data_IF_615571670930
#
_entry.id   IF_615571670930
#
_cell.length_a   1.000
_cell.length_b   1.000
_cell.length_c   1.000
_cell.angle_alpha   90.00
_cell.angle_beta   90.00
_cell.angle_gamma   90.00
#
_symmetry.space_group_name_H-M   'P 1'
#
loop_
_entity.id
_entity.type
_entity.pdbx_description
1 polymer ?
#
# COMPACT_ATOMS: atom_id res chain seq x y z
N UNK A 1 38.91 21.52 -28.83
CA UNK A 1 38.32 20.77 -27.28
C UNK A 1 38.87 22.27 -26.41
N UNK A 2 38.02 23.15 -26.36
CA UNK A 2 38.30 24.47 -25.34
C UNK A 2 37.55 23.80 -24.12
N UNK A 3 38.33 23.20 -23.03
CA UNK A 3 37.67 23.11 -21.70
C UNK A 3 37.19 24.43 -21.29
N UNK A 4 36.10 25.18 -20.97
CA UNK A 4 35.86 25.80 -20.04
C UNK A 4 36.35 26.11 -18.74
N UNK A 5 37.86 26.70 -18.22
CA UNK A 5 38.41 26.59 -16.74
C UNK A 5 36.85 26.90 -15.73
N UNK A 6 36.82 26.14 -14.91
CA UNK A 6 35.85 26.26 -14.33
C UNK A 6 35.64 27.38 -13.33
N UNK A 7 34.51 27.99 -13.48
CA UNK A 7 34.22 29.49 -12.48
C UNK A 7 35.26 29.60 -11.24
N UNK A 8 35.81 30.45 -10.64
CA UNK A 8 36.38 30.19 -9.05
C UNK A 8 35.14 30.06 -7.79
N UNK A 9 35.84 29.23 -7.34
CA UNK A 9 34.70 28.33 -6.17
C UNK A 9 35.34 29.80 -5.30
N UNK A 10 34.07 30.63 -4.73
CA UNK A 10 34.27 31.78 -3.76
C UNK A 10 34.43 31.06 -2.59
N UNK A 11 35.80 31.03 -1.79
CA UNK A 11 36.30 30.97 -0.27
C UNK A 11 35.02 30.76 1.00
N UNK A 12 34.52 29.81 1.36
CA UNK A 12 33.56 29.83 2.43
C UNK A 12 34.09 30.66 3.33
N UNK A 13 32.40 31.55 3.26
CA UNK A 13 32.64 32.87 4.49
C UNK A 13 31.10 32.13 5.35
N UNK A 14 31.60 32.40 7.04
CA UNK A 14 30.86 32.01 8.09
C UNK A 14 29.17 32.78 7.25
N UNK A 15 28.98 34.10 7.14
CA UNK A 15 27.95 34.75 6.27
C UNK A 15 27.22 33.73 5.51
N UNK A 16 27.50 32.84 4.77
CA UNK A 16 26.87 32.48 4.06
C UNK A 16 26.09 31.33 4.35
N UNK A 17 26.78 30.66 5.66
CA UNK A 17 25.37 29.64 6.51
C UNK A 17 24.32 30.01 6.81
N UNK A 18 23.88 31.31 7.13
CA UNK A 18 22.99 31.61 7.79
C UNK A 18 22.45 32.36 6.75
N UNK A 19 22.61 33.18 5.70
CA UNK A 19 22.16 34.36 4.38
C UNK A 19 21.97 33.47 3.13
N UNK A 20 22.47 32.43 2.90
CA UNK A 20 22.33 31.90 1.75
C UNK A 20 21.31 30.77 1.97
N UNK A 21 19.90 30.87 0.93
CA UNK A 21 19.14 29.82 1.67
C UNK A 21 19.25 28.20 1.62
N UNK A 22 20.29 27.68 0.91
CA UNK A 22 21.16 26.81 0.54
C UNK A 22 21.50 26.20 1.54
N UNK A 23 22.56 27.14 2.64
CA UNK A 23 23.11 26.30 3.69
C UNK A 23 22.46 26.57 4.73
N UNK A 24 21.35 27.58 4.86
CA UNK A 24 20.71 28.16 5.92
C UNK A 24 19.70 26.94 6.64
N UNK A 25 19.44 26.08 5.65
CA UNK A 25 18.40 24.61 5.71
C UNK A 25 19.32 23.77 6.84
N UNK A 26 20.36 23.51 5.84
CA UNK A 26 21.14 22.39 6.98
C UNK A 26 21.77 23.21 7.81
N UNK A 27 22.24 23.74 8.19
CA UNK A 27 22.31 24.90 9.42
C UNK A 27 21.72 24.75 10.43
N UNK A 28 20.42 24.88 10.20
CA UNK A 28 19.05 24.50 11.26
C UNK A 28 19.07 23.30 11.53
N UNK A 29 18.79 22.49 10.30
CA UNK A 29 18.72 20.79 10.66
C UNK A 29 19.83 20.52 11.50
N UNK A 30 21.32 20.63 11.60
CA UNK A 30 22.38 20.29 12.49
C UNK A 30 22.36 20.78 13.69
N UNK A 31 21.77 22.20 13.40
CA UNK A 31 21.36 22.61 15.05
C UNK A 31 20.32 22.52 15.90
N UNK A 32 18.84 21.93 15.48
CA UNK A 32 17.88 21.05 15.50
C UNK A 32 18.33 19.86 16.38
N UNK A 33 18.80 19.19 15.76
CA UNK A 33 19.73 17.97 15.68
C UNK A 33 20.53 17.87 17.29
N UNK A 34 21.04 18.53 17.22
CA UNK A 34 22.50 18.86 17.92
C UNK A 34 21.41 19.32 19.41
N UNK A 35 20.56 20.32 19.65
CA UNK A 35 19.48 20.74 20.72
C UNK A 35 18.65 19.45 21.13
N UNK A 36 18.28 18.53 20.06
CA UNK A 36 17.47 17.40 20.16
C UNK A 36 17.79 16.41 21.20
N UNK A 37 19.39 15.94 21.02
CA UNK A 37 20.42 15.57 21.02
C UNK A 37 20.97 16.10 22.75
N UNK A 38 21.03 17.14 22.76
CA UNK A 38 21.27 17.83 24.53
C UNK A 38 20.21 17.72 25.10
N UNK A 39 18.70 17.53 24.64
CA UNK A 39 17.61 18.04 25.36
C UNK A 39 17.19 16.43 26.02
N UNK A 40 17.82 15.59 25.24
CA UNK A 40 17.45 14.00 25.07
C UNK A 40 18.70 13.36 26.31
N UNK A 41 19.84 14.16 25.95
CA UNK A 41 20.88 13.58 27.29
C UNK A 41 20.37 14.50 28.34
N UNK A 42 19.89 15.69 28.60
CA UNK A 42 19.37 16.07 29.60
C UNK A 42 18.21 15.20 30.31
N UNK A 43 17.02 15.18 29.27
CA UNK A 43 16.12 14.13 30.26
C UNK A 43 16.54 12.84 30.24
N UNK A 44 17.55 12.15 29.73
CA UNK A 44 17.96 11.04 30.65
C UNK A 44 19.06 11.21 31.73
N UNK A 45 19.46 12.15 31.62
CA UNK A 45 20.35 12.38 33.28
C UNK A 45 19.38 12.93 34.22
N UNK A 46 18.16 13.51 33.87
CA UNK A 46 17.06 14.39 35.26
C UNK A 46 16.94 12.45 35.35
N UNK A 47 16.28 11.68 34.68
CA UNK A 47 15.40 10.44 34.65
C UNK A 47 15.80 9.67 35.48
N UNK A 48 17.85 9.76 35.21
CA UNK A 48 18.99 8.75 36.33
C UNK A 48 18.75 9.25 37.50
N UNK A 49 18.91 10.99 37.62
CA UNK A 49 18.55 11.22 39.12
C UNK A 49 17.43 11.00 39.69
N UNK A 50 16.06 11.15 39.36
CA UNK A 50 15.20 11.15 39.71
C UNK A 50 14.95 9.93 40.23
N UNK A 51 15.22 8.70 39.71
CA UNK A 51 15.10 7.19 39.76
C UNK A 51 16.20 6.98 41.28
N UNK A 52 17.33 7.81 41.20
CA UNK A 52 18.14 6.96 42.34
C UNK A 52 17.94 8.01 43.67
N UNK A 53 16.63 9.25 43.40
CA UNK A 53 16.47 9.87 44.63
C UNK A 53 15.48 8.87 44.90
N UNK A 54 14.65 8.41 44.44
CA UNK A 54 13.52 6.71 45.15
C UNK A 54 14.21 6.02 45.08
N UNK A 55 15.02 5.73 45.05
CA UNK A 55 15.86 4.33 45.66
C UNK A 55 15.80 3.13 44.69
N UNK A 56 15.40 3.44 43.09
CA UNK A 56 15.92 2.53 42.20
C UNK A 56 17.28 2.96 40.96
N UNK A 57 17.76 1.76 40.94
CA UNK A 57 19.20 1.45 40.47
C UNK A 57 17.98 1.86 39.00
N UNK A 58 18.96 2.31 37.71
CA UNK A 58 18.68 2.45 36.37
C UNK A 58 19.73 1.25 35.37
N UNK A 59 19.27 0.47 35.91
CA UNK A 59 20.02 -0.79 35.16
C UNK A 59 19.42 -1.63 34.03
N UNK A 60 20.51 -2.42 33.29
CA UNK A 60 19.86 -2.68 31.81
C UNK A 60 20.34 -4.54 32.20
N UNK A 61 20.33 -4.76 33.30
CA UNK A 61 20.68 -6.13 34.27
C UNK A 61 19.53 -7.03 33.63
N UNK A 62 18.03 -6.01 33.61
CA UNK A 62 16.94 -7.09 33.61
C UNK A 62 16.82 -7.46 31.77
N UNK A 63 17.59 -6.92 30.77
CA UNK A 63 17.41 -7.35 29.38
C UNK A 63 18.09 -8.87 29.81
N UNK A 64 19.02 -9.46 30.45
CA UNK A 64 19.64 -10.78 30.22
C UNK A 64 19.14 -11.63 31.59
N UNK A 65 17.84 -10.98 33.05
CA UNK A 65 17.04 -11.75 33.45
C UNK A 65 16.26 -12.86 32.93
N UNK A 66 15.73 -14.03 33.59
CA UNK A 66 14.77 -14.88 32.32
C UNK A 66 13.68 -14.34 32.75
N UNK A 67 12.85 -14.37 31.55
CA UNK A 67 11.53 -13.96 31.38
C UNK A 67 10.41 -14.48 32.10
N UNK A 68 10.05 -15.89 32.61
CA UNK A 68 9.38 -16.06 33.33
C UNK A 68 8.38 -16.31 33.12
N UNK A 69 8.11 -16.11 31.30
CA UNK A 69 6.36 -16.22 31.25
C UNK A 69 6.45 -16.84 29.15
N UNK A 70 5.46 -17.91 28.78
CA UNK A 70 5.48 -18.22 27.42
C UNK A 70 4.74 -17.17 26.40
N UNK A 71 5.51 -17.29 25.62
CA UNK A 71 4.90 -16.49 24.11
C UNK A 71 4.30 -17.17 23.08
N UNK A 72 3.10 -17.27 22.86
CA UNK A 72 2.66 -18.07 21.93
C UNK A 72 1.42 -17.25 20.88
N UNK A 73 1.34 -16.93 19.66
CA UNK A 73 2.95 -17.69 18.78
C UNK A 73 4.15 -17.12 18.80
N UNK A 74 5.15 -18.14 18.48
CA UNK A 74 6.48 -17.44 18.34
C UNK A 74 7.03 -17.44 16.77
N UNK A 75 7.68 -16.46 16.33
CA UNK A 75 8.31 -16.72 14.81
C UNK A 75 10.09 -17.90 15.20
N UNK A 76 10.95 -17.29 16.13
CA UNK A 76 11.98 -18.23 16.41
C UNK A 76 11.56 -18.86 17.58
N UNK A 77 12.18 -19.98 17.96
CA UNK A 77 12.56 -20.43 19.06
C UNK A 77 12.62 -19.93 19.78
N UNK A 78 11.86 -20.24 21.22
CA UNK A 78 11.44 -19.09 22.68
C UNK A 78 11.36 -20.19 23.62
N UNK A 79 11.59 -19.91 24.66
CA UNK A 79 11.28 -20.97 26.07
C UNK A 79 11.16 -19.87 27.30
N UNK A 80 10.10 -19.98 28.05
CA UNK A 80 10.08 -18.99 29.58
C UNK A 80 11.59 -18.90 30.39
N UNK A 81 12.50 -19.96 30.05
CA UNK A 81 14.10 -19.97 30.31
C UNK A 81 14.56 -18.49 30.07
N UNK A 82 14.27 -18.17 28.54
CA UNK A 82 15.16 -17.41 27.95
C UNK A 82 15.12 -16.02 28.24
N UNK A 83 15.96 -15.17 27.84
CA UNK A 83 16.28 -14.27 28.38
C UNK A 83 15.49 -12.63 27.72
N UNK A 84 15.05 -11.98 28.88
CA UNK A 84 13.81 -10.72 28.56
C UNK A 84 14.20 -9.96 26.66
N UNK A 85 16.08 -9.77 26.54
CA UNK A 85 16.21 -9.38 25.35
C UNK A 85 15.70 -10.32 24.45
N UNK A 86 15.63 -11.65 24.28
CA UNK A 86 15.14 -12.43 22.99
C UNK A 86 13.90 -12.40 23.30
N UNK A 87 12.87 -12.34 24.44
CA UNK A 87 11.37 -11.54 24.51
C UNK A 87 11.32 -10.65 23.32
N UNK A 88 11.65 -9.79 23.96
CA UNK A 88 11.46 -8.59 23.29
C UNK A 88 11.57 -8.24 21.45
N UNK A 89 12.78 -9.32 20.96
CA UNK A 89 13.35 -9.69 19.77
C UNK A 89 11.87 -10.58 18.68
N UNK A 90 11.47 -11.62 19.62
CA UNK A 90 10.16 -12.11 19.37
C UNK A 90 9.22 -11.52 19.27
N UNK A 91 8.73 -10.68 20.35
CA UNK A 91 7.48 -9.97 19.89
C UNK A 91 7.66 -8.53 19.10
N UNK A 92 9.03 -8.29 18.40
CA UNK A 92 8.81 -7.34 17.53
C UNK A 92 8.92 -8.30 16.07
N UNK A 93 9.29 -9.42 16.27
CA UNK A 93 9.05 -9.98 15.23
C UNK A 93 7.81 -10.44 14.70
N UNK A 94 7.08 -11.08 15.59
CA UNK A 94 5.64 -11.33 15.68
C UNK A 94 4.72 -9.83 15.12
N UNK A 95 5.20 -8.69 15.75
CA UNK A 95 4.52 -7.36 15.28
C UNK A 95 4.49 -7.30 13.80
N UNK A 96 5.73 -7.07 13.43
CA UNK A 96 6.59 -6.74 11.71
C UNK A 96 5.35 -8.15 11.05
N UNK A 97 5.30 -9.33 11.72
CA UNK A 97 4.85 -10.24 10.81
C UNK A 97 3.12 -9.97 10.44
N UNK A 98 2.29 -9.69 11.92
CA UNK A 98 1.18 -8.93 11.95
C UNK A 98 1.01 -8.02 10.76
N UNK A 99 1.85 -6.70 10.91
CA UNK A 99 1.46 -5.88 10.35
C UNK A 99 1.55 -5.83 8.83
N UNK A 100 2.57 -6.37 8.47
CA UNK A 100 2.46 -6.96 6.93
C UNK A 100 1.44 -7.79 6.42
N UNK A 101 1.03 -8.50 7.25
CA UNK A 101 -0.65 -9.53 6.84
C UNK A 101 -1.72 -8.41 7.21
N UNK A 102 -1.57 -7.99 7.77
CA UNK A 102 -2.60 -6.10 7.99
C UNK A 102 -2.37 -4.83 7.14
N UNK A 103 -1.39 -5.03 6.73
CA UNK A 103 -1.44 -4.26 5.25
C UNK A 103 -1.66 -5.00 4.16
N UNK A 104 -1.07 -6.00 3.56
CA UNK A 104 -1.56 -6.88 2.54
C UNK A 104 -3.17 -6.66 2.68
N UNK A 105 -3.82 -7.12 3.59
CA UNK A 105 -5.59 -7.49 4.23
C UNK A 105 -6.11 -6.25 3.92
N UNK A 106 -5.81 -5.07 4.42
CA UNK A 106 -5.96 -3.94 4.71
C UNK A 106 -6.07 -3.16 3.25
N UNK A 107 -4.96 -3.60 2.38
CA UNK A 107 -5.15 -2.89 1.11
C UNK A 107 -6.18 -3.38 0.04
N UNK A 108 -5.93 -5.02 0.34
CA UNK A 108 -7.35 -5.50 -0.41
C UNK A 108 -8.51 -5.19 -0.35
N UNK A 109 -8.90 -4.96 0.84
CA UNK A 109 -10.45 -4.93 0.86
C UNK A 109 -10.86 -3.41 1.52
N UNK A 110 -9.46 -2.98 1.44
CA UNK A 110 -9.50 -1.46 1.23
C UNK A 110 -9.53 -0.97 -0.33
N UNK A 111 -9.13 -1.57 -1.47
CA UNK A 111 -9.13 -0.98 -3.06
C UNK A 111 -10.43 -1.27 -2.92
N UNK A 112 -10.82 -2.81 -2.69
CA UNK A 112 -12.26 -3.67 -3.24
C UNK A 112 -13.08 -2.58 -2.78
N UNK A 113 -13.51 -1.86 -1.36
CA UNK A 113 -14.46 -1.01 -0.76
C UNK A 113 -14.60 0.03 -1.25
N UNK A 114 -13.20 0.86 -2.00
CA UNK A 114 -12.96 1.78 -2.55
C UNK A 114 -13.32 1.79 -3.96
N UNK A 115 -13.81 1.09 -4.73
CA UNK A 115 -14.17 0.64 -5.96
C UNK A 115 -15.68 0.40 -6.21
N UNK A 116 -16.06 -0.29 -5.04
CA UNK A 116 -17.10 -0.72 -4.68
C UNK A 116 -17.96 0.80 -4.53
N UNK A 117 -17.38 1.54 -3.93
CA UNK A 117 -18.38 3.24 -3.37
C UNK A 117 -18.40 3.96 -4.79
N UNK A 118 -17.31 3.67 -6.01
CA UNK A 118 -17.77 4.07 -6.99
C UNK A 118 -18.28 3.70 -8.21
N UNK A 119 -19.13 2.59 -7.31
CA UNK A 119 -20.34 1.95 -8.49
C UNK A 119 -21.72 2.80 -8.53
N UNK A 120 -22.36 2.66 -9.75
CA UNK A 120 -23.42 3.57 -10.27
C UNK A 120 -24.86 2.87 -9.35
N UNK A 121 -24.53 1.62 -9.19
CA UNK A 121 -25.80 1.20 -7.73
C UNK A 121 -25.41 1.80 -6.58
N UNK A 122 -26.75 2.59 -6.59
CA UNK A 122 -26.88 3.66 -5.11
C UNK A 122 -26.83 2.66 -4.31
N UNK A 123 -27.51 1.38 -3.59
CA UNK A 123 -27.52 0.74 -2.73
C UNK A 123 -26.24 0.42 -2.20
N UNK A 124 -25.26 -0.36 -3.38
CA UNK A 124 -24.27 -0.76 -3.49
C UNK A 124 -23.31 0.42 -2.70
N UNK A 125 -23.20 1.69 -3.32
CA UNK A 125 -22.28 3.12 -2.74
C UNK A 125 -22.63 3.51 -1.42
N UNK A 126 -23.64 3.05 -1.09
CA UNK A 126 -24.33 3.92 0.09
C UNK A 126 -23.97 2.31 1.27
N UNK A 127 -24.40 1.30 0.85
CA UNK A 127 -23.85 -0.16 1.63
C UNK A 127 -21.83 0.59 1.69
N UNK A 128 -21.37 0.32 1.57
CA UNK A 128 -19.89 0.57 1.14
C UNK A 128 -19.33 1.96 2.34
N UNK A 129 -20.54 2.82 1.91
CA UNK A 129 -19.74 3.94 2.50
C UNK A 129 -20.17 3.65 4.58
N UNK A 130 -21.56 3.37 4.85
CA UNK A 130 -21.83 3.15 6.14
C UNK A 130 -20.90 2.01 6.46
N UNK A 131 -20.65 0.87 5.59
CA UNK A 131 -19.24 -0.12 6.10
C UNK A 131 -18.17 0.72 6.75
N UNK A 132 -17.84 1.57 6.10
CA UNK A 132 -16.49 2.47 6.25
C UNK A 132 -16.44 3.12 7.10
N UNK A 133 -17.60 4.11 6.88
CA UNK A 133 -17.63 5.20 8.38
C UNK A 133 -17.89 4.19 10.03
N UNK A 134 -18.61 3.00 9.47
CA UNK A 134 -18.26 2.69 10.90
C UNK A 134 -17.27 1.67 11.51
N UNK A 135 -16.76 1.42 10.74
CA UNK A 135 -15.29 0.86 10.82
C UNK A 135 -14.03 2.27 11.33
N UNK A 136 -14.67 3.15 10.85
CA UNK A 136 -13.99 4.52 11.28
C UNK A 136 -14.33 5.21 12.83
N UNK A 137 -15.37 4.91 12.38
CA UNK A 137 -16.01 5.88 13.89
C UNK A 137 -15.77 5.17 15.15
N UNK A 138 -16.03 3.86 15.30
CA UNK A 138 -16.18 2.93 16.45
C UNK A 138 -14.77 2.66 16.92
N UNK A 139 -14.09 3.59 17.90
CA UNK A 139 -13.45 3.17 18.91
C UNK A 139 -12.09 1.75 18.92
N UNK A 140 -11.59 1.58 18.29
CA UNK A 140 -10.65 0.36 17.94
C UNK A 140 -10.76 -0.15 19.34
N UNK A 141 -10.69 0.02 21.00
CA UNK A 141 -10.30 -0.27 21.88
C UNK A 141 -11.60 -1.30 22.32
N UNK A 142 -12.75 -0.64 21.74
CA UNK A 142 -14.58 -1.79 21.98
C UNK A 142 -14.24 -2.73 20.67
N UNK A 143 -13.65 -2.66 19.57
CA UNK A 143 -13.53 -4.12 18.86
C UNK A 143 -12.89 -5.20 19.48
N UNK A 144 -11.86 -5.01 19.79
CA UNK A 144 -10.96 -5.69 20.61
C UNK A 144 -11.29 -6.24 21.52
N UNK A 145 -12.18 -5.27 22.80
CA UNK A 145 -12.82 -5.84 23.89
C UNK A 145 -13.85 -7.15 23.55
N UNK A 146 -14.64 -6.27 22.89
CA UNK A 146 -15.94 -7.58 21.53
C UNK A 146 -15.08 -9.16 21.49
N UNK A 147 -14.32 -8.96 20.18
CA UNK A 147 -13.51 -9.81 19.96
C UNK A 147 -12.97 -10.73 20.98
N UNK A 148 -12.49 -9.97 21.66
CA UNK A 148 -11.96 -10.95 22.96
C UNK A 148 -12.84 -11.39 24.01
N UNK A 149 -13.89 -10.97 24.06
CA UNK A 149 -14.98 -11.75 25.17
C UNK A 149 -15.74 -12.55 24.18
N UNK A 150 -16.03 -12.16 22.59
CA UNK A 150 -16.40 -13.52 22.02
C UNK A 150 -15.29 -14.79 21.99
N UNK A 151 -14.17 -14.66 21.63
CA UNK A 151 -13.13 -15.46 21.61
C UNK A 151 -13.04 -16.27 23.35
N UNK A 152 -13.17 -15.69 24.30
CA UNK A 152 -13.23 -15.98 25.50
C UNK A 152 -14.32 -16.85 26.03
N UNK A 153 -15.42 -16.58 25.10
CA UNK A 153 -16.59 -17.46 25.49
C UNK A 153 -17.26 -18.43 24.90
N UNK A 154 -17.45 -17.84 23.61
CA UNK A 154 -17.80 -18.47 22.60
C UNK A 154 -17.14 -19.92 22.35
N UNK A 155 -15.61 -19.60 22.02
CA UNK A 155 -14.88 -20.90 21.93
C UNK A 155 -14.05 -21.61 22.36
N UNK A 156 -13.78 -22.89 22.59
CA UNK A 156 -13.90 -24.55 23.86
C UNK A 156 -12.13 -23.93 23.83
N UNK A 157 -11.91 -24.07 25.13
CA UNK A 157 -10.75 -24.30 25.41
C UNK A 157 -9.68 -24.91 24.73
N UNK A 158 -8.19 -25.02 24.41
CA UNK A 158 -7.39 -25.58 23.64
C UNK A 158 -6.96 -27.30 24.39
N UNK A 159 -7.62 -27.50 25.42
CA UNK A 159 -7.40 -28.80 26.04
C UNK A 159 -9.18 -30.00 25.37
N UNK A 160 -9.62 -28.90 25.15
CA UNK A 160 -10.98 -29.94 24.59
C UNK A 160 -10.70 -30.57 22.86
N UNK A 161 -9.81 -30.07 22.39
CA UNK A 161 -9.33 -30.22 21.12
C UNK A 161 -8.28 -31.57 21.17
N UNK A 162 -7.29 -31.98 22.00
CA UNK A 162 -6.38 -32.77 22.78
C UNK A 162 -6.93 -34.19 23.15
N UNK A 163 -6.21 -35.28 22.77
CA UNK A 163 -6.81 -36.72 23.15
C UNK A 163 -7.83 -37.82 22.23
N UNK A 164 -7.77 -39.23 22.66
CA UNK A 164 -8.47 -39.99 21.52
C UNK A 164 -10.22 -39.82 21.34
N UNK A 165 -10.47 -38.43 22.26
CA UNK A 165 -11.98 -38.45 22.02
C UNK A 165 -11.81 -36.92 22.05
N UNK A 166 -11.85 -36.12 20.97
CA UNK A 166 -12.18 -34.47 21.42
C UNK A 166 -13.50 -34.43 21.55
N UNK A 167 -13.79 -33.97 22.36
CA UNK A 167 -15.18 -33.59 22.78
C UNK A 167 -15.13 -31.56 21.93
N UNK A 168 -14.78 -31.20 21.49
CA UNK A 168 -14.95 -30.33 20.62
C UNK A 168 -14.46 -30.24 18.44
N UNK A 169 -15.31 -30.63 17.61
CA UNK A 169 -14.78 -30.79 16.27
C UNK A 169 -14.02 -29.83 15.22
N UNK A 170 -13.34 -29.85 14.89
CA UNK A 170 -12.06 -29.44 14.09
C UNK A 170 -13.07 -28.55 13.00
N UNK A 171 -13.11 -27.29 12.85
CA UNK A 171 -13.71 -26.75 11.91
C UNK A 171 -13.02 -26.71 10.33
N UNK A 172 -13.65 -27.01 9.45
CA UNK A 172 -13.37 -26.68 8.09
C UNK A 172 -12.41 -27.79 7.81
N UNK A 173 -12.86 -29.07 7.40
CA UNK A 173 -12.87 -30.43 6.79
C UNK A 173 -11.60 -30.66 7.76
N UNK A 174 -11.76 -31.07 8.90
CA UNK A 174 -11.35 -31.07 10.26
C UNK A 174 -9.37 -30.68 10.35
N UNK A 175 -9.56 -29.33 9.72
CA UNK A 175 -7.92 -28.91 9.57
C UNK A 175 -8.00 -27.61 10.16
N UNK A 176 -8.18 -26.73 10.87
CA UNK A 176 -8.50 -25.60 11.68
C UNK A 176 -9.13 -25.76 13.08
N UNK A 177 -8.86 -25.53 13.79
CA UNK A 177 -8.72 -25.78 15.53
C UNK A 177 -8.44 -24.15 15.94
N UNK A 178 -10.09 -23.95 16.31
CA UNK A 178 -10.27 -22.59 16.77
C UNK A 178 -10.63 -22.71 17.99
N UNK A 179 -9.59 -22.07 18.93
CA UNK A 179 -9.40 -21.79 20.51
C UNK A 179 -9.94 -20.61 20.93
N UNK A 180 -10.07 -20.51 22.16
CA UNK A 180 -9.86 -19.54 22.99
C UNK A 180 -9.09 -18.54 23.19
N UNK A 181 -8.02 -19.42 22.64
CA UNK A 181 -6.32 -18.73 23.00
C UNK A 181 -5.75 -18.63 21.11
N UNK A 182 -6.92 -18.60 20.06
CA UNK A 182 -6.20 -18.31 19.07
C UNK A 182 -6.44 -19.20 17.57
N UNK A 183 -6.41 -19.07 16.56
CA UNK A 183 -6.85 -20.23 15.26
C UNK A 183 -5.35 -20.91 14.95
N UNK A 184 -5.54 -22.16 15.08
CA UNK A 184 -4.16 -23.15 14.75
C UNK A 184 -4.57 -23.50 13.75
N UNK A 185 -3.58 -22.86 12.40
CA UNK A 185 -3.53 -23.77 11.26
C UNK A 185 -3.10 -24.39 11.05
N UNK A 186 -3.01 -25.65 10.11
CA UNK A 186 -2.12 -26.43 9.64
C UNK A 186 -1.17 -26.25 9.14
N UNK A 187 0.05 -25.95 9.35
CA UNK A 187 1.42 -25.84 8.84
C UNK A 187 1.85 -27.34 8.09
N UNK A 188 2.38 -26.22 6.71
CA UNK A 188 3.22 -27.69 5.69
C UNK A 188 4.32 -28.33 6.68
N UNK A 189 4.57 -29.08 6.93
CA UNK A 189 5.95 -29.31 7.58
C UNK A 189 6.52 -30.18 7.08
N UNK A 190 7.90 -30.26 6.41
CA UNK A 190 8.97 -30.35 5.72
C UNK A 190 9.99 -31.51 6.55
N UNK A 191 9.58 -32.47 6.10
CA UNK A 191 10.86 -33.74 6.53
C UNK A 191 12.12 -33.28 6.37
N UNK A 192 12.69 -32.48 5.74
CA UNK A 192 13.95 -31.99 4.94
C UNK A 192 13.75 -30.77 5.40
N UNK A 193 14.01 -29.92 6.23
CA UNK A 193 14.62 -28.02 6.11
C UNK A 193 15.71 -27.91 5.94
N UNK A 194 15.48 -26.97 4.93
CA UNK A 194 17.19 -26.17 4.15
C UNK A 194 17.82 -25.89 5.53
N UNK A 195 17.33 -25.69 6.60
CA UNK A 195 17.77 -24.60 7.55
C UNK A 195 17.29 -23.40 8.02
N UNK A 196 17.17 -23.14 9.18
CA UNK A 196 17.32 -21.37 9.17
C UNK A 196 18.23 -20.63 8.73
N UNK A 197 17.82 -19.21 8.18
CA UNK A 197 18.56 -18.33 7.99
C UNK A 197 19.72 -17.67 8.94
N UNK A 198 21.32 -17.30 8.03
CA UNK A 198 22.14 -17.36 8.92
C UNK A 198 21.77 -15.69 9.63
N UNK A 199 21.95 -16.13 10.95
CA UNK A 199 22.36 -14.91 12.12
C UNK A 199 21.73 -13.78 12.37
N UNK A 200 21.30 -13.07 11.24
CA UNK A 200 20.50 -11.89 11.30
C UNK A 200 18.69 -11.49 11.52
N UNK A 201 18.10 -12.94 10.54
CA UNK A 201 17.07 -12.98 10.40
C UNK A 201 16.59 -14.48 10.26
N UNK A 202 16.98 -15.42 11.61
CA UNK A 202 16.54 -16.58 11.92
C UNK A 202 14.96 -17.03 11.95
N UNK A 203 13.88 -16.03 11.76
CA UNK A 203 12.44 -16.22 12.05
C UNK A 203 12.36 -16.81 10.55
N UNK A 204 13.00 -16.92 9.73
CA UNK A 204 12.68 -17.28 8.17
C UNK A 204 13.01 -18.62 7.82
N UNK A 205 12.51 -19.39 8.16
CA UNK A 205 12.61 -21.45 7.49
C UNK A 205 12.80 -20.51 5.86
N UNK A 206 14.61 -21.44 5.12
CA UNK A 206 14.69 -20.93 3.85
C UNK A 206 13.56 -21.98 2.98
N UNK A 207 12.65 -22.65 3.89
CA UNK A 207 11.44 -23.42 2.88
C UNK A 207 10.50 -22.43 2.45
N UNK A 208 10.06 -20.98 3.57
CA UNK A 208 9.31 -20.70 2.68
C UNK A 208 9.49 -19.57 2.00
N UNK A 209 10.90 -19.15 1.82
CA UNK A 209 11.16 -17.81 0.89
C UNK A 209 11.33 -19.10 -0.32
N UNK A 210 12.01 -20.23 -0.22
CA UNK A 210 12.23 -20.83 -1.54
C UNK A 210 10.84 -21.27 -2.12
N UNK A 211 9.51 -21.37 -1.69
CA UNK A 211 8.28 -21.53 -2.21
C UNK A 211 7.38 -20.21 -2.89
N UNK A 212 7.91 -18.92 -2.02
CA UNK A 212 7.95 -17.54 -2.59
C UNK A 212 8.58 -17.52 -3.76
N UNK A 213 9.81 -17.63 -4.02
CA UNK A 213 10.34 -17.50 -5.09
C UNK A 213 10.31 -18.70 -6.32
N UNK A 214 9.53 -19.58 -6.19
CA UNK A 214 8.94 -20.27 -7.08
C UNK A 214 7.80 -20.07 -7.36
N UNK A 215 6.84 -19.46 -6.57
CA UNK A 215 5.45 -19.27 -6.66
C UNK A 215 5.65 -17.92 -7.70
N UNK A 216 6.39 -16.71 -7.42
CA UNK A 216 6.69 -15.46 -7.95
C UNK A 216 7.52 -15.90 -9.37
N UNK A 217 8.62 -16.89 -9.56
CA UNK A 217 8.80 -17.04 -11.00
C UNK A 217 8.17 -17.71 -11.40
N UNK A 218 7.25 -18.76 -11.25
CA UNK A 218 6.02 -19.17 -12.04
C UNK A 218 5.03 -18.30 -12.80
N UNK A 219 4.59 -17.41 -11.37
CA UNK A 219 3.68 -16.30 -12.10
C UNK A 219 4.22 -15.09 -13.14
N UNK A 220 5.95 -15.61 -13.26
CA UNK A 220 5.78 -14.27 -14.08
C UNK A 220 6.47 -14.74 -15.51
N UNK A 221 7.37 -16.18 -14.95
CA UNK A 221 7.08 -17.15 -16.17
C UNK A 221 5.91 -17.03 -16.89
N UNK A 222 4.78 -17.06 -16.71
CA UNK A 222 2.89 -17.44 -16.82
C UNK A 222 3.03 -16.48 -17.36
N UNK A 223 3.09 -15.27 -16.87
CA UNK A 223 2.59 -14.05 -17.50
C UNK A 223 3.65 -13.77 -19.07
N UNK A 224 5.13 -13.93 -19.05
CA UNK A 224 5.67 -14.05 -20.21
C UNK A 224 5.11 -14.81 -20.83
N UNK A 225 4.89 -15.81 -20.80
CA UNK A 225 4.21 -16.94 -21.88
C UNK A 225 3.04 -16.68 -22.34
N UNK A 226 2.15 -15.82 -21.70
CA UNK A 226 0.68 -15.85 -22.11
C UNK A 226 0.95 -14.18 -22.68
N UNK A 227 1.91 -13.17 -22.38
CA UNK A 227 2.15 -12.00 -23.42
C UNK A 227 3.05 -12.72 -25.01
N UNK A 228 3.98 -13.44 -24.88
CA UNK A 228 4.59 -14.40 -26.21
C UNK A 228 3.53 -14.91 -26.56
N UNK A 229 2.62 -15.72 -26.39
CA UNK A 229 1.55 -16.25 -27.04
C UNK A 229 0.78 -15.13 -27.74
N UNK A 230 0.37 -13.98 -27.17
CA UNK A 230 -0.61 -12.83 -27.97
C UNK A 230 0.41 -11.95 -29.28
N UNK A 231 2.12 -12.27 -28.89
CA UNK A 231 2.49 -11.71 -29.98
C UNK A 231 2.83 -12.61 -31.15
N UNK A 232 2.02 -13.48 -31.15
CA UNK A 232 2.39 -14.69 -31.92
C UNK A 232 2.02 -13.97 -33.58
N UNK A 233 2.81 -14.70 -34.74
CA UNK A 233 2.92 -13.92 -36.31
C UNK A 233 2.03 -13.93 -37.10
N UNK A 234 1.80 -12.53 -37.12
CA UNK A 234 0.98 -12.00 -37.95
C UNK A 234 1.09 -12.56 -39.03
N UNK A 235 0.15 -13.68 -39.70
CA UNK A 235 0.07 -14.58 -40.57
C UNK A 235 -0.38 -13.41 -41.92
N UNK A 236 1.05 -13.15 -42.44
CA UNK A 236 1.36 -12.38 -43.54
C UNK A 236 0.13 -12.99 -44.99
N UNK A 237 -0.67 -12.72 -44.91
CA UNK A 237 -1.67 -12.90 -45.98
C UNK A 237 -2.02 -11.99 -47.25
N UNK A 238 -0.31 -12.41 -47.48
CA UNK A 238 -0.08 -11.91 -49.19
C UNK A 238 0.02 -12.92 -50.32
N UNK A 239 -1.60 -12.86 -50.73
CA UNK A 239 -2.35 -13.69 -51.97
C UNK A 239 -2.87 -12.72 -52.50
N UNK A 240 -1.81 -12.71 -53.93
CA UNK A 240 -2.20 -11.32 -55.30
C UNK A 240 -3.44 -11.90 -55.67
N UNK A 241 -5.12 -11.52 -55.36
CA UNK A 241 -6.29 -11.92 -56.03
C UNK A 241 -5.73 -11.12 -56.87
N UNK A 242 -6.73 -11.88 -58.43
CA UNK A 242 -6.79 -11.16 -59.89
C UNK A 242 -7.87 -10.29 -59.66
N UNK A 243 -7.54 -9.09 -60.33
CA UNK A 243 -8.71 -8.19 -60.34
C UNK A 243 -9.34 -8.66 -61.66
N UNK A 244 -10.61 -9.30 -61.80
CA UNK A 244 -10.97 -9.24 -63.16
C UNK A 244 -12.25 -8.26 -62.94
N UNK A 245 -12.13 -7.59 -63.72
CA UNK A 245 -13.25 -6.31 -64.52
C UNK A 245 -14.29 -6.78 -65.29
N UNK A 246 -15.61 -6.78 -64.21
CA UNK A 246 -16.70 -6.82 -64.84
C UNK A 246 -17.66 -5.41 -65.36
N UNK A 247 -18.32 -5.12 -66.86
CA UNK A 247 -18.94 -3.85 -66.52
C UNK A 247 -19.98 -3.93 -66.30
N UNK A 248 -20.84 -3.05 -65.38
CA UNK A 248 -21.83 -2.36 -65.52
C UNK A 248 -23.24 -2.36 -64.20
N UNK A 249 -24.31 -1.47 -64.12
CA UNK A 249 -24.87 -1.10 -63.27
C UNK A 249 -24.95 -1.06 -61.59
N UNK A 250 -25.37 -0.13 -61.22
CA UNK A 250 -26.37 0.72 -61.33
C UNK A 250 -26.28 1.44 -60.40
N UNK A 251 -26.88 2.79 -60.70
CA UNK A 251 -27.29 3.94 -59.53
C UNK A 251 -27.85 3.63 -58.24
N UNK A 252 -28.10 3.89 -57.11
CA UNK A 252 -28.51 4.16 -55.99
C UNK A 252 -28.22 5.83 -55.11
N UNK A 253 -28.50 6.77 -55.32
CA UNK A 253 -28.66 7.21 -54.11
C UNK A 253 -28.77 7.38 -52.87
N UNK A 254 -29.12 7.89 -51.55
CA UNK A 254 -28.62 9.01 -51.13
C UNK A 254 -28.19 8.92 -49.40
N UNK A 255 -27.93 10.00 -48.80
CA UNK A 255 -27.68 10.14 -47.93
C UNK A 255 -26.18 10.31 -46.79
N UNK A 256 -26.10 11.39 -47.07
CA UNK A 256 -25.05 12.61 -45.98
C UNK A 256 -24.11 12.39 -45.37
N UNK A 257 -22.76 13.12 -44.31
CA UNK A 257 -21.59 12.05 -44.25
C UNK A 257 -21.65 12.73 -42.32
N UNK A 258 -20.85 12.68 -41.67
CA UNK A 258 -20.09 13.35 -41.27
C UNK A 258 -18.07 13.55 -41.63
N UNK A 259 -17.98 14.55 -42.18
CA UNK A 259 -16.98 15.26 -41.67
C UNK A 259 -15.90 14.47 -40.79
N UNK A 260 -14.71 13.90 -41.79
CA UNK A 260 -13.15 13.90 -41.08
C UNK A 260 -12.75 15.01 -41.88
N UNK A 261 -12.51 16.33 -40.89
CA UNK A 261 -11.20 17.21 -40.86
C UNK A 261 -10.08 16.78 -39.81
N UNK A 262 -9.29 16.81 -41.60
CA UNK A 262 -7.74 15.79 -41.03
C UNK A 262 -7.08 17.21 -40.41
N UNK A 263 -5.99 17.19 -39.44
CA UNK A 263 -5.00 18.02 -38.99
C UNK A 263 -3.84 17.36 -39.14
N UNK A 264 -3.36 18.52 -39.80
CA UNK A 264 -1.86 17.78 -39.66
C UNK A 264 -0.30 18.24 -38.78
N UNK A 265 -0.12 17.42 -38.05
CA UNK A 265 0.42 17.01 -37.12
C UNK A 265 1.87 17.48 -37.98
N UNK A 266 2.53 18.82 -37.98
CA UNK A 266 3.93 18.94 -38.18
C UNK A 266 4.73 18.98 -37.29
N UNK A 267 5.36 18.06 -37.64
CA UNK A 267 6.45 17.43 -36.15
C UNK A 267 7.75 18.20 -36.69
N UNK A 268 8.41 19.04 -36.28
CA UNK A 268 9.67 19.88 -36.38
C UNK A 268 10.12 19.91 -35.14
N UNK A 269 11.45 19.40 -34.44
CA UNK A 269 12.37 19.49 -33.48
C UNK A 269 11.97 18.79 -31.96
N UNK A 270 12.75 17.69 -32.38
CA UNK A 270 13.20 17.04 -31.03
C UNK A 270 14.32 17.39 -30.76
N UNK A 271 14.69 18.16 -29.41
CA UNK A 271 15.71 18.68 -28.32
C UNK A 271 14.90 19.31 -27.07
N UNK A 272 15.27 18.75 -25.59
CA UNK A 272 14.68 18.80 -25.16
C UNK A 272 13.76 18.24 -23.70
N UNK A 273 13.74 16.79 -23.81
CA UNK A 273 13.79 16.43 -22.31
C UNK A 273 14.49 16.59 -21.37
N UNK A 274 13.70 17.09 -20.31
CA UNK A 274 13.90 17.02 -19.16
C UNK A 274 12.99 17.82 -18.03
N UNK A 275 12.03 18.18 -18.13
CA UNK A 275 11.43 18.98 -17.18
C UNK A 275 9.54 19.81 -17.23
N UNK A 276 8.69 19.05 -18.00
CA UNK A 276 7.37 18.90 -18.35
C UNK A 276 6.43 18.15 -18.19
N UNK A 277 6.88 16.67 -17.28
CA UNK A 277 5.66 16.10 -18.02
C UNK A 277 4.79 15.75 -16.25
N UNK A 278 4.03 17.13 -16.17
CA UNK A 278 2.95 17.38 -15.00
C UNK A 278 2.13 18.28 -15.59
N UNK A 279 2.05 19.02 -16.90
CA UNK A 279 1.69 20.06 -16.62
C UNK A 279 0.68 19.81 -18.14
N UNK A 280 0.83 19.03 -19.09
CA UNK A 280 -0.33 18.26 -20.43
C UNK A 280 -1.58 17.96 -19.65
N UNK A 281 -1.19 17.09 -18.99
CA UNK A 281 -3.07 16.25 -18.73
C UNK A 281 -3.64 17.41 -17.56
N UNK A 282 -2.82 18.32 -17.02
CA UNK A 282 -3.41 18.89 -16.29
C UNK A 282 -4.21 20.33 -16.92
N UNK A 283 -3.39 20.98 -17.61
CA UNK A 283 -4.01 21.53 -18.97
C UNK A 283 -5.33 20.83 -19.46
N UNK A 284 -4.75 19.32 -20.17
CA UNK A 284 -6.13 19.55 -20.97
C UNK A 284 -7.37 19.11 -20.13
N UNK A 285 -7.25 18.64 -18.92
CA UNK A 285 -8.79 18.65 -18.00
C UNK A 285 -8.90 19.94 -17.61
N UNK A 286 -8.04 20.56 -17.50
CA UNK A 286 -8.90 22.06 -16.97
C UNK A 286 -9.92 22.58 -18.38
N UNK A 287 -8.94 22.69 -19.88
CA UNK A 287 -9.83 22.93 -20.87
C UNK A 287 -10.71 22.30 -20.85
N UNK A 288 -10.82 20.87 -20.77
CA UNK A 288 -11.93 19.75 -20.82
C UNK A 288 -13.04 20.02 -19.76
N UNK A 289 -13.19 20.73 -18.59
CA UNK A 289 -13.67 21.14 -17.34
C UNK A 289 -14.64 22.64 -17.69
N UNK A 290 -13.48 23.44 -18.17
CA UNK A 290 -14.28 24.99 -19.11
C UNK A 290 -15.32 25.09 -20.34
N UNK A 291 -15.62 23.70 -20.93
CA UNK A 291 -16.04 23.60 -22.15
C UNK A 291 -16.77 22.96 -21.47
N UNK A 292 -17.18 21.85 -20.56
CA UNK A 292 -18.32 21.37 -20.26
C UNK A 292 -19.68 22.05 -19.10
N UNK A 293 -19.17 23.28 -19.05
CA UNK A 293 -19.95 23.57 -17.62
C UNK A 293 -21.13 24.97 -18.57
N UNK A 294 -20.75 24.90 -19.79
CA UNK A 294 -22.33 25.79 -20.46
C UNK A 294 -23.37 24.77 -21.05
N UNK A 295 -23.21 23.37 -21.08
CA UNK A 295 -23.52 22.07 -21.12
C UNK A 295 -23.96 21.85 -20.38
N UNK A 296 -23.65 21.55 -18.88
CA UNK A 296 -24.99 21.27 -17.76
C UNK A 296 -25.72 22.39 -17.59
N UNK A 297 -24.95 23.46 -18.20
CA UNK A 297 -26.35 24.47 -17.46
C UNK A 297 -27.53 24.80 -18.26
N UNK A 298 -27.50 24.19 -19.69
CA UNK A 298 -28.16 24.24 -20.37
C UNK A 298 -29.30 22.59 -20.43
N UNK A 299 -28.82 21.87 -19.88
CA UNK A 299 -29.35 20.60 -19.32
C UNK A 299 -30.15 21.08 -18.07
N UNK A 300 -29.93 21.40 -17.37
CA UNK A 300 -31.08 21.59 -16.13
C UNK A 300 -31.83 22.81 -15.83
N UNK A 301 -31.76 23.87 -16.69
CA UNK A 301 -32.58 25.01 -17.11
C UNK A 301 -33.96 24.25 -18.06
N UNK A 302 -34.67 23.52 -18.73
CA UNK A 302 -35.64 22.68 -19.56
C UNK A 302 -36.79 22.55 -19.23
N UNK A 303 -37.41 22.80 -17.67
CA UNK A 303 -38.24 22.49 -16.72
C UNK A 303 -39.08 23.65 -16.93
N UNK A 304 -40.86 24.12 -17.48
CA UNK A 304 -40.79 25.42 -17.37
C UNK A 304 -41.71 25.65 -16.38
N UNK A 305 -41.39 25.20 -15.14
CA UNK A 305 -42.54 25.26 -13.97
C UNK A 305 -41.64 25.84 -12.92
N UNK A 306 -40.53 26.39 -12.90
CA UNK A 306 -39.69 27.36 -11.92
C UNK A 306 -39.23 28.67 -12.40
N UNK A 307 -39.61 29.71 -12.55
CA UNK A 307 -39.10 30.91 -13.56
C UNK A 307 -39.07 32.09 -12.07
N UNK A 308 -38.72 31.45 -10.94
CA UNK A 308 -38.92 32.88 -9.66
C UNK A 308 -38.32 32.81 -8.53
N UNK A 309 -37.02 32.28 -8.80
CA UNK A 309 -35.54 32.13 -7.96
C UNK A 309 -34.37 31.89 -8.41
N UNK A 310 -34.21 32.10 -9.76
CA UNK A 310 -32.44 32.73 -10.07
C UNK A 310 -32.34 33.93 -10.14
N UNK A 311 -32.02 34.71 -9.32
CA UNK A 311 -31.20 35.68 -9.05
C UNK A 311 -30.59 35.18 -7.97
N UNK A 312 -29.83 35.41 -8.05
CA UNK A 312 -28.00 35.40 -6.93
C UNK A 312 -26.87 36.07 -7.38
N UNK A 313 -27.19 37.62 -6.70
CA UNK A 313 -26.19 38.39 -7.04
C UNK A 313 -24.54 37.90 -6.74
N UNK A 314 -23.54 38.57 -7.77
CA UNK A 314 -22.41 38.09 -7.76
C UNK A 314 -21.63 39.31 -6.38
N UNK A 315 -20.22 38.61 -6.38
CA UNK A 315 -19.31 39.70 -5.05
C UNK A 315 -19.08 40.94 -6.09
N UNK A 316 -19.20 41.58 -4.93
CA UNK A 316 -17.57 42.73 -4.75
C UNK A 316 -16.83 42.23 -4.21
#
# INVERSE_FOLDING_TARGET
>A
MTMKTGAPRQPFHLGMLFNDTRYRARTIQILAFILLLLAAAWLVDNTIRNLAALGKDFSFGFLWSTAGYDISPHAIDYSSTSTHARAAVVGLLNTLIVAAMACLTASILGVLAGVLRLSDNWIVARLMTVYVESFRNIPALLWIIVVAAVMSQAMPTPNAFRGEHPTAAIMLWDSIAVTNRGIYLPTPAFSQSLGPAPDVLGAFDLNYVAILTIVALSLIGHRGLVKARRAGPRQNRSAPGHVVEEPGRLCVADDNPPLRTRLPLRLSGLEGLELHRRSAVAQCLHRALDRAEPLYRRLHCGNRSFRHSCHFEGPV
#
